data_IF_457089641153
#
_entry.id   IF_457089641153
#
_cell.length_a   1.000
_cell.length_b   1.000
_cell.length_c   1.000
_cell.angle_alpha   90.00
_cell.angle_beta   90.00
_cell.angle_gamma   90.00
#
_symmetry.space_group_name_H-M   'P 1'
#
loop_
_entity.id
_entity.type
_entity.pdbx_description
1 polymer ?
#
# COMPACT_ATOMS: atom_id res chain seq x y z
N UNK A 1 -39.38 43.07 13.99
CA UNK A 1 -39.42 42.65 12.53
C UNK A 1 -38.07 42.85 12.40
N UNK A 2 -37.01 42.13 11.96
CA UNK A 2 -36.78 41.46 11.32
C UNK A 2 -35.48 40.28 11.47
N UNK A 3 -35.08 39.70 12.93
CA UNK A 3 -33.86 39.14 12.89
C UNK A 3 -34.01 37.94 13.13
N UNK A 4 -35.19 37.07 13.72
CA UNK A 4 -35.65 35.96 13.22
C UNK A 4 -35.65 35.58 11.69
N UNK A 5 -36.46 36.14 11.05
CA UNK A 5 -36.96 36.60 9.78
C UNK A 5 -35.82 36.57 8.43
N UNK A 6 -34.82 37.24 8.80
CA UNK A 6 -33.29 37.18 8.04
C UNK A 6 -32.40 36.04 7.90
N UNK A 7 -32.48 35.28 9.50
CA UNK A 7 -31.88 34.57 9.75
C UNK A 7 -32.57 33.00 9.01
N UNK A 8 -33.57 32.74 9.06
CA UNK A 8 -34.43 32.01 8.38
C UNK A 8 -34.16 31.99 6.90
N UNK A 9 -34.24 33.59 6.34
CA UNK A 9 -33.90 33.37 4.73
C UNK A 9 -33.07 32.79 4.19
N UNK A 10 -31.98 33.46 4.96
CA UNK A 10 -30.57 32.77 5.24
C UNK A 10 -30.30 31.42 4.95
N UNK A 11 -30.39 31.00 5.74
CA UNK A 11 -31.07 29.13 5.77
C UNK A 11 -31.53 28.48 4.81
N UNK A 12 -32.81 28.90 4.32
CA UNK A 12 -33.83 28.52 3.00
C UNK A 12 -32.64 28.71 2.04
N UNK A 13 -32.15 30.15 1.90
CA UNK A 13 -31.45 30.48 0.73
C UNK A 13 -29.89 28.74 0.70
N UNK A 14 -28.70 28.68 1.97
CA UNK A 14 -27.88 27.78 1.91
C UNK A 14 -28.62 26.79 1.33
N UNK A 15 -29.46 26.07 1.94
CA UNK A 15 -30.12 24.82 2.07
C UNK A 15 -30.47 24.65 0.55
N UNK A 16 -31.15 25.92 -0.27
CA UNK A 16 -31.21 25.77 -1.93
C UNK A 16 -29.88 25.85 -2.75
N UNK A 17 -28.78 26.31 -2.34
CA UNK A 17 -27.74 26.46 -2.68
C UNK A 17 -27.30 25.03 -2.84
N UNK A 18 -27.40 24.18 -1.53
CA UNK A 18 -26.58 22.94 -1.44
C UNK A 18 -27.52 21.57 -2.76
N UNK A 19 -29.18 21.64 -2.53
CA UNK A 19 -29.85 20.96 -3.45
C UNK A 19 -29.39 21.15 -4.62
N UNK A 20 -29.24 22.63 -5.21
CA UNK A 20 -28.90 22.82 -6.89
C UNK A 20 -27.55 22.37 -6.71
N UNK A 21 -26.53 21.70 -5.63
CA UNK A 21 -25.04 21.35 -6.12
C UNK A 21 -25.73 19.71 -6.61
N UNK A 22 -26.57 19.25 -5.44
CA UNK A 22 -26.65 17.90 -5.27
C UNK A 22 -27.70 17.44 -6.78
N UNK A 23 -27.84 18.26 -7.39
CA UNK A 23 -28.36 18.29 -8.89
C UNK A 23 -28.06 17.31 -9.78
N UNK A 24 -26.90 18.13 -9.83
CA UNK A 24 -25.37 17.76 -11.00
C UNK A 24 -25.07 16.56 -11.18
N UNK A 25 -24.53 15.92 -11.91
CA UNK A 25 -24.09 14.81 -12.09
C UNK A 25 -22.68 14.60 -11.73
N UNK A 26 -21.98 15.42 -11.44
CA UNK A 26 -20.41 16.12 -11.28
C UNK A 26 -20.39 17.04 -10.42
N UNK A 27 -19.60 16.86 -9.41
CA UNK A 27 -19.39 18.38 -8.15
C UNK A 27 -17.63 18.85 -8.27
N UNK A 28 -17.48 19.53 -8.96
CA UNK A 28 -15.95 20.05 -8.96
C UNK A 28 -15.88 21.56 -8.10
N UNK A 29 -14.44 21.48 -7.98
CA UNK A 29 -13.81 22.40 -6.67
C UNK A 29 -14.50 24.25 -7.28
N UNK A 30 -14.35 24.30 -8.87
CA UNK A 30 -15.38 25.62 -9.08
C UNK A 30 -16.71 25.86 -8.16
N UNK A 31 -17.42 24.40 -8.05
CA UNK A 31 -18.92 24.50 -8.19
C UNK A 31 -18.76 25.01 -6.69
N UNK A 32 -18.10 24.45 -5.56
CA UNK A 32 -17.92 24.85 -4.54
C UNK A 32 -17.15 26.02 -3.82
N UNK A 33 -16.29 26.74 -4.73
CA UNK A 33 -15.60 27.63 -4.31
C UNK A 33 -16.24 29.13 -3.37
N UNK A 34 -17.59 29.24 -3.80
CA UNK A 34 -18.47 30.78 -3.22
C UNK A 34 -19.29 29.39 -2.22
N UNK A 35 -19.00 28.91 -1.31
CA UNK A 35 -19.80 28.43 -0.38
C UNK A 35 -18.77 28.78 0.79
N UNK A 36 -19.53 29.84 1.66
CA UNK A 36 -19.45 29.98 2.64
C UNK A 36 -18.48 28.71 3.92
N UNK A 37 -17.84 28.93 5.08
CA UNK A 37 -17.39 27.30 5.81
C UNK A 37 -18.44 26.84 5.97
N UNK A 38 -20.11 28.01 6.89
CA UNK A 38 -20.62 27.21 7.00
C UNK A 38 -21.39 26.57 6.54
N UNK A 39 -21.68 26.82 4.76
CA UNK A 39 -22.38 25.81 3.76
C UNK A 39 -21.64 24.63 3.73
N UNK A 40 -19.96 25.20 3.36
CA UNK A 40 -19.02 23.85 3.25
C UNK A 40 -19.20 22.75 4.56
N UNK A 41 -19.55 23.10 5.22
CA UNK A 41 -19.87 22.34 6.82
C UNK A 41 -20.88 20.97 6.31
N UNK A 42 -21.66 22.13 6.07
CA UNK A 42 -23.37 21.85 5.76
C UNK A 42 -23.36 20.38 5.08
N UNK A 43 -22.85 20.93 3.61
CA UNK A 43 -22.65 20.00 2.68
C UNK A 43 -21.68 19.07 2.97
N UNK A 44 -21.04 18.96 3.47
CA UNK A 44 -20.39 17.84 4.26
C UNK A 44 -21.08 16.62 4.91
N UNK A 45 -21.81 17.15 5.64
CA UNK A 45 -22.49 16.37 6.75
C UNK A 45 -23.23 15.44 5.93
N UNK A 46 -24.18 16.66 5.25
CA UNK A 46 -25.39 16.00 3.53
C UNK A 46 -24.61 15.26 3.07
N UNK A 47 -23.27 14.71 2.62
CA UNK A 47 -22.74 14.39 1.85
C UNK A 47 -22.16 12.63 2.51
N UNK A 48 -21.86 12.75 3.95
CA UNK A 48 -21.59 11.93 4.51
C UNK A 48 -22.96 11.23 5.01
N UNK A 49 -24.07 11.83 5.68
CA UNK A 49 -25.45 11.05 5.93
C UNK A 49 -26.01 10.24 4.51
N UNK A 50 -25.89 10.63 2.89
CA UNK A 50 -26.27 10.28 1.95
C UNK A 50 -25.23 9.33 1.79
N UNK A 51 -23.78 9.42 1.70
CA UNK A 51 -23.28 8.14 1.48
C UNK A 51 -23.30 6.63 2.39
N UNK A 52 -23.70 6.84 3.83
CA UNK A 52 -24.12 6.11 4.63
C UNK A 52 -25.05 5.19 4.07
N UNK A 53 -26.43 5.75 3.83
CA UNK A 53 -27.36 5.32 3.35
C UNK A 53 -27.45 4.50 1.91
N UNK A 54 -26.97 4.57 1.02
CA UNK A 54 -26.22 4.51 -0.32
C UNK A 54 -25.61 2.95 -0.26
N UNK A 55 -25.71 2.06 -0.90
CA UNK A 55 -25.11 0.69 -1.56
C UNK A 55 -24.72 0.48 -2.85
N UNK A 56 -23.60 -0.59 -2.81
CA UNK A 56 -23.51 -0.81 -4.48
C UNK A 56 -23.08 0.29 -5.24
N UNK A 57 -23.86 -0.12 -6.90
CA UNK A 57 -23.21 0.79 -8.03
C UNK A 57 -24.06 2.48 -7.62
N UNK A 58 -24.98 2.24 -6.95
CA UNK A 58 -25.85 4.13 -6.17
C UNK A 58 -24.49 4.26 -5.54
N UNK A 59 -23.98 3.98 -4.44
CA UNK A 59 -23.07 4.34 -3.48
C UNK A 59 -21.27 4.63 -4.38
N UNK A 60 -21.35 4.19 -5.54
CA UNK A 60 -19.96 4.15 -6.60
C UNK A 60 -20.41 5.49 -7.10
N UNK A 61 -21.56 5.50 -7.98
CA UNK A 61 -21.73 6.63 -8.71
C UNK A 61 -21.80 8.20 -8.06
N UNK A 62 -22.62 7.65 -6.81
CA UNK A 62 -22.74 9.27 -6.04
C UNK A 62 -21.07 8.95 -5.22
N UNK A 63 -19.88 8.55 -4.97
CA UNK A 63 -18.82 8.69 -4.67
C UNK A 63 -17.95 9.24 -6.12
N UNK A 64 -18.03 8.57 -7.71
CA UNK A 64 -17.65 9.47 -8.67
C UNK A 64 -18.11 10.56 -8.90
N UNK A 65 -19.16 11.23 -8.34
CA UNK A 65 -20.27 12.59 -8.51
C UNK A 65 -19.57 13.66 -7.46
N UNK A 66 -18.81 12.90 -6.51
CA UNK A 66 -18.03 14.32 -5.32
C UNK A 66 -16.50 13.81 -5.32
N UNK A 67 -16.25 12.77 -6.06
CA UNK A 67 -14.50 12.68 -6.31
C UNK A 67 -13.60 14.19 -6.18
N UNK A 68 -13.90 14.41 -7.38
CA UNK A 68 -13.17 16.02 -7.56
C UNK A 68 -13.34 17.19 -6.50
N UNK A 69 -14.00 16.90 -5.49
CA UNK A 69 -14.42 17.78 -4.30
C UNK A 69 -13.80 17.09 -3.23
N UNK A 70 -13.42 15.95 -3.20
CA UNK A 70 -12.90 15.29 -1.86
C UNK A 70 -11.50 15.55 -1.47
N UNK A 71 -11.31 15.46 -0.59
CA UNK A 71 -10.13 16.08 0.11
C UNK A 71 -8.92 14.78 0.07
N UNK A 72 -7.72 14.84 0.60
CA UNK A 72 -6.88 13.53 0.50
C UNK A 72 -7.34 12.58 1.82
N UNK A 73 -7.68 13.31 2.74
CA UNK A 73 -8.46 12.84 4.13
C UNK A 73 -9.80 11.91 4.26
N UNK A 74 -10.56 12.31 3.29
CA UNK A 74 -12.04 12.10 3.13
C UNK A 74 -11.65 10.39 2.13
N UNK A 75 -10.68 10.67 1.03
CA UNK A 75 -10.41 10.07 0.08
C UNK A 75 -9.49 8.20 1.27
N UNK A 76 -9.14 8.91 2.11
CA UNK A 76 -8.31 8.26 2.85
C UNK A 76 -9.53 7.38 4.08
N UNK A 77 -10.28 8.13 4.96
CA UNK A 77 -11.68 7.46 5.57
C UNK A 77 -12.41 6.51 4.53
N UNK A 78 -12.73 6.88 3.27
CA UNK A 78 -12.98 5.86 2.53
C UNK A 78 -12.87 4.58 2.17
N UNK A 79 -11.39 4.92 1.94
CA UNK A 79 -10.95 3.76 1.64
C UNK A 79 -10.41 2.79 3.48
N UNK A 80 -10.21 3.38 4.12
CA UNK A 80 -9.97 2.44 5.30
C UNK A 80 -11.85 1.96 5.96
N UNK A 81 -12.58 2.82 5.47
CA UNK A 81 -14.23 1.87 5.81
C UNK A 81 -14.19 0.89 5.08
N UNK A 82 -14.00 0.84 3.22
CA UNK A 82 -13.98 -0.08 2.33
C UNK A 82 -13.08 -1.18 3.06
N UNK A 83 -11.58 -0.59 3.52
CA UNK A 83 -10.73 -1.88 4.34
C UNK A 83 -11.65 -3.04 5.21
N UNK A 84 -12.11 -2.13 5.99
CA UNK A 84 -12.53 -2.41 7.10
C UNK A 84 -13.83 -3.57 6.85
N UNK A 85 -14.55 -3.26 6.20
CA UNK A 85 -15.87 -4.02 6.07
C UNK A 85 -15.43 -5.09 5.34
N UNK A 86 -14.68 -4.96 4.76
CA UNK A 86 -14.12 -6.07 3.74
C UNK A 86 -13.08 -7.14 4.25
N UNK A 87 -12.12 -7.30 5.12
CA UNK A 87 -11.87 -7.38 5.75
C UNK A 87 -12.62 -8.35 7.21
N UNK A 88 -13.77 -7.29 7.50
CA UNK A 88 -14.80 -8.18 9.01
C UNK A 88 -15.02 -9.30 8.01
N UNK A 89 -16.24 -8.97 6.89
CA UNK A 89 -16.86 -10.02 5.97
C UNK A 89 -16.02 -11.05 5.78
N UNK A 90 -14.75 -11.00 5.17
CA UNK A 90 -13.90 -12.26 4.91
C UNK A 90 -13.65 -12.83 6.25
N UNK A 91 -13.41 -12.03 7.18
CA UNK A 91 -12.85 -13.04 8.55
C UNK A 91 -14.36 -14.05 8.66
N UNK A 92 -15.35 -13.33 8.92
CA UNK A 92 -16.59 -13.90 8.76
C UNK A 92 -17.12 -14.94 8.19
N UNK A 93 -16.67 -15.04 7.03
CA UNK A 93 -16.87 -16.01 5.96
C UNK A 93 -15.94 -17.23 6.20
N UNK A 94 -14.69 -16.69 6.47
CA UNK A 94 -13.51 -17.83 6.74
C UNK A 94 -14.22 -18.68 8.16
N UNK A 95 -14.54 -17.78 9.03
CA UNK A 95 -14.83 -18.66 10.09
C UNK A 95 -16.13 -19.27 10.55
N UNK A 96 -17.36 -18.56 9.24
CA UNK A 96 -18.22 -19.75 9.38
C UNK A 96 -18.16 -21.08 7.97
N UNK A 97 -18.15 -20.77 7.27
CA UNK A 97 -17.46 -21.49 6.38
C UNK A 97 -16.29 -22.18 6.00
N UNK A 98 -15.68 -22.04 6.63
CA UNK A 98 -13.82 -22.69 6.40
C UNK A 98 -12.80 -22.16 5.05
N UNK A 99 -13.77 -21.28 4.48
CA UNK A 99 -13.44 -21.19 2.95
C UNK A 99 -13.02 -19.95 2.90
N UNK A 100 -12.43 -19.00 1.75
CA UNK A 100 -11.87 -18.51 1.25
C UNK A 100 -13.59 -17.38 0.56
N UNK A 101 -14.23 -16.46 0.87
CA UNK A 101 -15.08 -15.94 -0.02
C UNK A 101 -15.23 -15.55 -1.08
N UNK A 102 -15.75 -15.73 -2.27
CA UNK A 102 -15.66 -15.03 -3.78
C UNK A 102 -15.96 -13.50 -3.42
N UNK A 103 -15.79 -12.68 -4.13
CA UNK A 103 -16.35 -11.07 -4.39
C UNK A 103 -17.91 -11.03 -3.99
N UNK A 104 -18.44 -11.90 -5.18
CA UNK A 104 -19.72 -11.82 -5.33
C UNK A 104 -19.55 -11.56 -4.16
N UNK A 105 -19.72 -12.73 -2.69
CA UNK A 105 -20.16 -13.19 -1.37
C UNK A 105 -20.09 -11.48 -0.27
N UNK A 106 -18.70 -11.37 -0.76
CA UNK A 106 -17.91 -9.68 0.04
C UNK A 106 -18.57 -8.80 -0.73
N UNK A 107 -19.53 -8.75 -1.92
CA UNK A 107 -20.28 -7.62 -2.12
C UNK A 107 -21.56 -7.59 -1.39
N UNK A 108 -22.21 -9.24 -1.15
CA UNK A 108 -23.13 -9.36 -1.16
C UNK A 108 -23.69 -9.03 0.58
N UNK A 109 -22.34 -9.55 1.48
CA UNK A 109 -22.48 -8.72 2.59
C UNK A 109 -22.22 -7.42 2.94
N UNK A 110 -21.42 -6.76 2.18
CA UNK A 110 -20.38 -6.09 2.77
C UNK A 110 -21.56 -4.51 1.93
N UNK A 111 -22.52 -4.65 1.07
CA UNK A 111 -23.16 -3.70 0.33
C UNK A 111 -21.76 -2.96 -0.61
N UNK A 112 -20.98 -3.35 -0.85
CA UNK A 112 -19.66 -2.34 -1.77
C UNK A 112 -20.04 -3.30 -3.15
N UNK A 113 -19.70 -2.73 -4.47
CA UNK A 113 -20.09 -2.97 -5.72
C UNK A 113 -18.75 -4.33 -5.51
N UNK A 114 -18.46 -4.91 -6.92
CA UNK A 114 -17.79 -5.82 -7.13
C UNK A 114 -16.65 -4.92 -7.81
N UNK A 115 -16.78 -4.16 -8.45
CA UNK A 115 -16.02 -3.16 -8.88
C UNK A 115 -15.46 -2.17 -7.90
N UNK A 116 -15.70 -1.71 -6.69
CA UNK A 116 -15.18 -1.31 -5.75
C UNK A 116 -14.00 -2.55 -4.93
N UNK A 117 -14.57 -3.98 -4.58
CA UNK A 117 -13.99 -4.43 -4.18
C UNK A 117 -12.89 -5.00 -4.93
N UNK A 118 -13.05 -5.31 -6.53
CA UNK A 118 -11.74 -5.45 -7.24
C UNK A 118 -10.64 -4.51 -7.13
N UNK A 119 -11.46 -3.23 -6.96
CA UNK A 119 -10.02 -2.34 -7.15
C UNK A 119 -9.40 -1.93 -5.35
N UNK A 120 -10.15 -2.77 -4.83
CA UNK A 120 -9.16 -2.44 -3.46
C UNK A 120 -8.36 -3.58 -3.74
N UNK A 121 -8.73 -4.80 -3.55
CA UNK A 121 -7.79 -5.62 -3.87
C UNK A 121 -6.64 -5.63 -4.50
N UNK A 122 -7.04 -5.02 -6.02
CA UNK A 122 -5.66 -5.12 -6.54
C UNK A 122 -4.95 -3.57 -6.54
N UNK A 123 -5.38 -2.62 -5.66
CA UNK A 123 -4.24 -1.48 -5.52
C UNK A 123 -3.76 -1.81 -3.64
N UNK A 124 -4.34 -2.57 -3.08
CA UNK A 124 -4.43 -3.05 -1.85
C UNK A 124 -2.92 -2.83 -1.41
N UNK A 125 -1.65 -3.32 -2.02
CA UNK A 125 -0.53 -3.36 -1.50
C UNK A 125 0.57 -2.48 -2.07
N UNK A 126 0.00 -1.21 -2.57
CA UNK A 126 0.10 0.00 -3.50
C UNK A 126 -0.32 1.17 -2.48
N UNK A 127 -1.25 1.40 -1.91
CA UNK A 127 -1.60 2.42 -0.96
C UNK A 127 -1.07 2.34 0.48
N UNK A 128 -0.71 3.77 -0.04
CA UNK A 128 0.13 3.85 1.34
C UNK A 128 -0.42 3.94 2.99
N UNK A 129 -1.68 3.35 3.36
CA UNK A 129 -2.22 2.95 4.41
C UNK A 129 -1.70 1.57 4.57
N UNK A 130 -1.31 0.52 3.45
CA UNK A 130 -0.84 -0.55 3.86
C UNK A 130 0.72 -0.75 4.80
N UNK A 131 1.43 0.13 4.25
CA UNK A 131 2.55 -0.17 5.25
C UNK A 131 2.39 0.40 6.56
N UNK A 132 1.30 1.53 7.10
CA UNK A 132 0.76 1.90 8.60
C UNK A 132 0.42 0.67 9.20
N UNK A 133 -0.70 0.15 8.02
CA UNK A 133 -1.11 -0.95 8.35
C UNK A 133 -0.42 -2.25 8.98
N UNK A 134 0.40 -2.75 8.35
CA UNK A 134 1.43 -3.70 8.36
C UNK A 134 2.53 -3.38 9.52
N UNK A 135 2.97 -2.13 9.71
CA UNK A 135 3.56 -1.56 11.13
C UNK A 135 2.32 -1.95 12.51
N UNK A 136 1.26 -1.77 12.17
CA UNK A 136 0.39 -1.64 13.14
C UNK A 136 0.60 -3.28 13.81
N UNK A 137 0.44 -4.11 12.32
CA UNK A 137 0.31 -5.98 13.14
C UNK A 137 1.79 -6.32 13.55
N UNK A 138 3.14 -5.15 13.11
CA UNK A 138 4.11 -5.86 14.11
C UNK A 138 4.14 -5.42 15.62
N UNK A 139 3.58 -3.88 15.82
CA UNK A 139 3.64 -3.46 16.81
C UNK A 139 2.29 -4.56 17.90
N UNK A 140 1.45 -4.92 17.21
CA UNK A 140 1.05 -6.18 17.87
C UNK A 140 1.42 -7.49 18.14
N UNK A 141 2.53 -7.78 17.13
CA UNK A 141 3.44 -9.46 17.00
C UNK A 141 3.91 -9.64 18.67
N UNK A 142 3.55 -8.50 19.58
CA UNK A 142 4.88 -8.35 20.64
C UNK A 142 3.49 -9.28 21.51
N UNK A 143 2.22 -9.00 21.92
CA UNK A 143 1.02 -9.49 22.03
C UNK A 143 0.50 -11.10 22.07
N UNK A 144 0.44 -11.51 20.61
CA UNK A 144 1.18 -13.06 19.95
C UNK A 144 2.42 -13.76 20.65
N UNK A 145 3.25 -12.93 20.34
CA UNK A 145 4.80 -13.63 21.42
C UNK A 145 4.05 -14.21 22.89
N UNK A 146 3.58 -13.20 23.32
CA UNK A 146 3.36 -13.22 24.95
C UNK A 146 2.27 -14.13 25.35
N UNK A 147 1.13 -14.71 24.17
CA UNK A 147 0.00 -15.77 24.16
C UNK A 147 0.90 -17.09 23.69
N UNK A 148 1.63 -16.90 23.05
CA UNK A 148 3.05 -18.28 22.79
C UNK A 148 3.72 -18.55 23.81
N UNK A 149 4.19 -17.83 24.42
CA UNK A 149 4.87 -17.84 26.09
C UNK A 149 4.19 -18.64 26.74
N UNK A 150 2.61 -18.00 26.93
CA UNK A 150 2.20 -18.75 27.71
C UNK A 150 1.88 -19.91 27.84
N UNK A 151 1.70 -20.44 26.34
CA UNK A 151 1.37 -21.47 26.16
C UNK A 151 2.66 -22.50 26.44
N UNK A 152 4.05 -22.05 25.95
CA UNK A 152 5.40 -22.84 26.09
C UNK A 152 4.99 -22.87 27.39
N UNK A 153 4.71 -22.10 28.53
CA UNK A 153 4.97 -22.11 30.13
C UNK A 153 3.91 -23.64 30.60
N UNK A 154 3.12 -23.54 30.15
CA UNK A 154 1.96 -24.57 30.12
C UNK A 154 2.01 -26.02 29.61
N UNK A 155 3.20 -26.15 28.99
CA UNK A 155 3.92 -27.66 28.82
C UNK A 155 3.72 -27.73 26.66
N UNK A 156 3.26 -27.12 26.26
CA UNK A 156 3.19 -26.95 24.87
C UNK A 156 3.86 -26.96 24.03
N UNK A 157 4.65 -27.65 23.91
CA UNK A 157 6.28 -27.84 23.19
C UNK A 157 6.62 -27.65 21.73
N UNK A 158 5.34 -27.94 20.81
CA UNK A 158 5.09 -26.58 19.62
C UNK A 158 5.37 -24.91 19.74
N UNK A 159 5.12 -24.65 20.78
CA UNK A 159 4.46 -22.95 21.40
C UNK A 159 5.97 -22.70 22.05
N UNK A 160 6.62 -23.65 22.79
CA UNK A 160 7.93 -23.10 23.12
C UNK A 160 8.64 -23.39 21.57
N UNK A 161 8.68 -24.20 21.06
CA UNK A 161 9.44 -24.26 20.04
C UNK A 161 9.34 -22.84 19.43
N UNK A 162 8.07 -22.69 18.98
CA UNK A 162 7.94 -21.40 17.87
C UNK A 162 8.21 -20.12 18.84
N UNK A 163 8.29 -19.99 20.01
CA UNK A 163 8.66 -19.27 20.67
C UNK A 163 10.18 -18.74 20.62
N UNK A 164 10.69 -19.43 20.56
CA UNK A 164 12.31 -19.69 20.78
C UNK A 164 13.16 -19.61 19.30
N UNK A 165 12.51 -19.68 18.38
CA UNK A 165 12.25 -19.67 16.87
C UNK A 165 12.41 -17.96 16.59
N UNK A 166 10.75 -17.21 17.05
CA UNK A 166 10.57 -16.15 17.38
C UNK A 166 11.62 -15.25 17.80
N UNK A 167 12.27 -15.40 18.79
CA UNK A 167 13.18 -15.25 19.79
C UNK A 167 14.72 -15.05 19.08
N UNK A 168 14.75 -16.17 18.67
CA UNK A 168 16.16 -16.53 17.82
C UNK A 168 16.03 -15.61 16.82
N UNK A 169 15.22 -15.39 15.86
CA UNK A 169 14.70 -14.95 14.77
C UNK A 169 15.40 -13.29 14.93
N UNK A 170 14.97 -12.81 16.58
CA UNK A 170 14.90 -11.22 16.97
C UNK A 170 16.08 -10.91 17.07
N UNK A 171 17.29 -11.83 17.30
CA UNK A 171 18.43 -11.31 17.84
C UNK A 171 19.12 -12.17 16.69
N UNK A 172 18.59 -12.67 15.52
CA UNK A 172 19.77 -12.32 14.49
C UNK A 172 19.59 -11.04 13.74
N UNK A 173 20.58 -10.28 14.24
CA UNK A 173 20.92 -8.75 13.54
C UNK A 173 21.19 -9.52 12.17
N UNK A 174 20.10 -9.02 11.03
CA UNK A 174 20.50 -9.20 9.90
C UNK A 174 21.86 -9.55 9.48
N UNK A 175 22.47 -10.96 9.31
CA UNK A 175 23.28 -11.20 8.03
C UNK A 175 23.16 -9.88 7.39
N UNK A 176 24.40 -8.50 7.33
CA UNK A 176 24.32 -7.81 6.16
C UNK A 176 24.31 -8.11 4.96
N UNK A 177 23.11 -8.38 3.69
CA UNK A 177 22.97 -8.59 2.78
C UNK A 177 24.52 -9.40 1.94
N UNK A 178 24.26 -10.69 2.48
CA UNK A 178 25.58 -11.41 1.47
C UNK A 178 25.01 -11.63 -0.25
N UNK A 179 25.41 -10.59 -0.55
CA UNK A 179 24.63 -10.04 -2.06
C UNK A 179 25.62 -11.18 -2.43
N UNK A 180 25.03 -12.55 -2.92
CA UNK A 180 25.58 -13.19 -3.96
C UNK A 180 24.96 -12.86 -5.16
N UNK A 181 25.63 -11.70 -5.46
CA UNK A 181 25.83 -11.04 -6.97
C UNK A 181 27.07 -11.43 -6.82
N UNK A 182 27.45 -12.25 -7.84
CA UNK A 182 28.15 -12.93 -8.52
C UNK A 182 28.95 -11.99 -8.90
N UNK A 183 29.49 -11.41 -8.66
CA UNK A 183 30.88 -10.10 -9.45
C UNK A 183 31.59 -11.35 -10.37
N UNK A 184 31.09 -11.13 -11.40
CA UNK A 184 31.96 -11.94 -12.18
C UNK A 184 33.24 -10.78 -13.33
N UNK A 185 33.52 -10.34 -12.08
CA UNK A 185 35.20 -9.26 -12.47
C UNK A 185 35.91 -9.32 -11.42
N UNK A 186 37.48 -9.34 -11.49
CA UNK A 186 38.27 -9.08 -10.94
C UNK A 186 38.42 -7.79 -10.87
N UNK A 187 38.24 -7.13 -9.70
CA UNK A 187 39.30 -5.48 -9.14
C UNK A 187 40.33 -5.69 -8.49
N UNK A 188 41.49 -4.96 -9.08
CA UNK A 188 42.21 -4.75 -8.58
C UNK A 188 42.49 -3.31 -8.85
N UNK A 189 43.06 -2.50 -7.34
CA UNK A 189 43.24 -1.05 -7.71
C UNK A 189 41.76 -0.69 -8.55
N UNK A 190 42.49 0.09 -9.45
CA UNK A 190 41.00 0.70 -10.44
C UNK A 190 40.99 -0.05 -11.84
N UNK A 191 41.70 -1.43 -11.80
CA UNK A 191 41.36 -2.32 -12.61
C UNK A 191 39.94 -2.94 -12.71
N UNK A 192 39.32 -3.04 -13.76
CA UNK A 192 38.46 -3.97 -13.56
C UNK A 192 38.26 -4.87 -14.74
N UNK A 193 38.47 -5.79 -14.51
CA UNK A 193 38.67 -7.19 -15.61
C UNK A 193 37.46 -8.12 -15.41
N UNK A 194 36.40 -7.73 -16.56
CA UNK A 194 35.25 -8.34 -16.40
C UNK A 194 34.88 -9.13 -17.91
N UNK A 195 33.73 -10.48 -17.83
CA UNK A 195 33.60 -11.16 -18.92
C UNK A 195 33.11 -10.08 -20.37
N UNK A 196 32.76 -9.10 -20.23
CA UNK A 196 32.15 -7.82 -20.84
C UNK A 196 33.86 -7.13 -21.44
N UNK A 197 34.17 -6.64 -20.46
CA UNK A 197 35.95 -6.02 -21.12
C UNK A 197 36.54 -7.40 -21.97
N UNK A 198 36.67 -8.70 -21.14
CA UNK A 198 37.11 -9.51 -22.50
C UNK A 198 36.85 -9.72 -23.37
N UNK A 199 35.60 -9.37 -23.38
CA UNK A 199 35.20 -9.64 -25.18
C UNK A 199 35.31 -8.66 -26.30
N UNK A 200 35.55 -7.56 -25.17
CA UNK A 200 36.27 -6.32 -26.51
C UNK A 200 37.33 -6.65 -26.34
N UNK A 201 38.70 -7.00 -26.24
CA UNK A 201 40.13 -7.70 -26.72
C UNK A 201 40.13 -8.22 -28.16
N UNK A 202 41.39 -8.28 -28.69
CA UNK A 202 41.52 -8.67 -29.57
C UNK A 202 42.17 -9.98 -29.54
N UNK A 203 42.14 -11.02 -30.05
CA UNK A 203 42.86 -11.99 -30.11
C UNK A 203 44.22 -12.22 -29.20
N UNK A 204 45.47 -11.22 -29.94
CA UNK A 204 46.20 -10.91 -29.76
C UNK A 204 46.49 -10.11 -28.15
N UNK A 205 45.34 -9.59 -27.76
CA UNK A 205 45.28 -8.78 -26.14
C UNK A 205 45.00 -10.13 -25.13
N UNK A 206 43.83 -11.00 -25.66
CA UNK A 206 43.99 -12.28 -25.14
C UNK A 206 45.27 -13.28 -24.78
N UNK A 207 45.43 -13.32 -25.75
CA UNK A 207 47.10 -14.45 -25.58
C UNK A 207 48.41 -13.77 -24.72
N UNK A 208 48.23 -12.25 -24.82
CA UNK A 208 48.87 -11.43 -23.91
C UNK A 208 48.85 -11.75 -22.52
N UNK A 209 47.73 -11.29 -22.53
CA UNK A 209 46.46 -11.76 -20.64
C UNK A 209 47.13 -13.11 -20.23
N UNK A 210 46.58 -14.01 -21.46
CA UNK A 210 46.80 -15.59 -20.97
C UNK A 210 48.46 -15.64 -20.51
N UNK A 211 49.24 -15.54 -21.33
CA UNK A 211 50.68 -15.53 -21.20
C UNK A 211 51.11 -14.91 -19.85
N UNK A 212 50.77 -14.06 -19.24
CA UNK A 212 50.81 -12.77 -18.27
C UNK A 212 50.48 -13.80 -16.95
N UNK A 213 49.11 -14.44 -17.13
CA UNK A 213 48.68 -15.17 -15.79
C UNK A 213 49.27 -16.50 -15.97
N UNK A 214 49.64 -17.56 -16.70
CA UNK A 214 50.44 -18.45 -16.91
C UNK A 214 51.75 -18.56 -16.65
N UNK A 215 52.32 -17.32 -16.21
CA UNK A 215 53.81 -16.88 -15.89
C UNK A 215 54.90 -17.27 -16.90
N UNK A 216 54.37 -17.57 -18.54
CA UNK A 216 55.19 -17.29 -19.26
C UNK A 216 55.63 -16.21 -20.00
N UNK A 217 56.86 -15.78 -19.49
CA UNK A 217 57.81 -14.81 -19.83
C UNK A 217 57.38 -14.42 -21.41
N UNK A 218 56.72 -13.58 -21.50
CA UNK A 218 56.96 -13.11 -22.85
C UNK A 218 57.32 -12.47 -23.27
N UNK A 219 58.42 -12.64 -24.43
CA UNK A 219 59.44 -12.18 -25.00
C UNK A 219 58.94 -10.54 -25.50
N UNK A 220 59.21 -9.69 -24.93
CA UNK A 220 58.82 -8.29 -25.06
C UNK A 220 59.61 -7.93 -26.23
N UNK A 221 59.10 -8.34 -27.64
CA UNK A 221 59.65 -7.80 -28.88
C UNK A 221 59.52 -6.43 -28.97
N UNK A 222 60.61 -5.91 -29.06
CA UNK A 222 61.21 -4.63 -29.70
C UNK A 222 60.13 -3.47 -29.09
N UNK A 223 60.80 -2.28 -28.07
CA UNK A 223 61.18 -1.33 -28.92
C UNK A 223 62.35 -1.24 -28.02
N UNK A 224 63.37 -0.22 -28.44
CA UNK A 224 64.88 0.40 -27.74
C UNK A 224 64.16 1.65 -27.85
N UNK A 225 64.20 2.03 -27.08
CA UNK A 225 65.05 3.45 -27.10
C UNK A 225 65.50 4.06 -25.81
#
# INVERSE_FOLDING_TARGET
MDITTSAVNQLITSKNKINNLLAKQIITLPDIAHLSQAEKNHMSEVLTERLDQLKDEVRDRYLSKIDPILTAGTRHAVWEYNHMVISEAISKFIQKYGVMPKRGAIADETGLSRQTIAKHFNGYAQHPMFDAEMEQFKFMSNSVLSTVFKLANNGDMRAAKLYFEMIGTLNKQQPATVVNEQNNYIQINNTILSQQNLKSLSAEQLDMIEGIIKGEKSKVLGLEA
#
